data_IF_281633516694
#
_entry.id   IF_281633516694
#
_cell.length_a   1.000
_cell.length_b   1.000
_cell.length_c   1.000
_cell.angle_alpha   90.00
_cell.angle_beta   90.00
_cell.angle_gamma   90.00
#
_symmetry.space_group_name_H-M   'P 1'
#
loop_
_entity.id
_entity.type
_entity.pdbx_description
1 polymer ?
#
# COMPACT_ATOMS: atom_id res chain seq x y z
N UNK A 1 -20.44 -26.39 2.18
CA UNK A 1 -19.04 -25.77 1.08
C UNK A 1 -18.40 -25.89 2.24
N UNK A 2 -17.28 -25.88 2.64
CA UNK A 2 -15.90 -25.32 4.07
C UNK A 2 -15.55 -24.29 3.43
N UNK A 3 -16.34 -23.53 4.89
CA UNK A 3 -15.92 -21.59 4.34
C UNK A 3 -14.52 -21.75 4.81
N UNK A 4 -13.10 -21.46 3.27
CA UNK A 4 -11.84 -21.41 3.61
C UNK A 4 -11.76 -20.13 4.08
N UNK A 5 -11.46 -20.08 5.10
CA UNK A 5 -11.02 -18.57 6.23
C UNK A 5 -9.65 -18.40 5.57
N UNK A 6 -9.33 -17.27 5.13
CA UNK A 6 -8.34 -16.22 5.13
C UNK A 6 -7.82 -15.66 5.68
N UNK A 7 -6.82 -16.04 6.60
CA UNK A 7 -5.65 -15.15 7.48
C UNK A 7 -4.46 -14.44 7.18
N UNK A 8 -4.47 -13.05 7.48
CA UNK A 8 -3.46 -12.51 7.71
C UNK A 8 -3.19 -11.94 9.03
N UNK A 9 -1.72 -12.34 8.94
CA UNK A 9 -0.88 -12.19 10.39
C UNK A 9 -0.87 -10.45 10.02
N UNK A 10 -0.91 -9.89 11.61
CA UNK A 10 -0.64 -8.82 11.96
C UNK A 10 0.64 -8.49 12.60
N UNK A 11 1.68 -8.26 12.38
CA UNK A 11 2.73 -7.51 13.68
C UNK A 11 2.65 -7.29 14.39
N UNK A 12 3.16 -7.62 15.96
CA UNK A 12 2.77 -6.77 16.94
C UNK A 12 2.84 -5.63 17.60
N UNK A 13 3.78 -5.26 16.79
CA UNK A 13 3.66 -3.53 17.02
C UNK A 13 2.67 -2.67 16.38
N UNK A 14 2.28 -3.28 15.34
CA UNK A 14 1.34 -2.90 14.58
C UNK A 14 -0.63 -3.45 15.11
N UNK A 15 -0.46 -4.26 15.88
CA UNK A 15 -1.82 -4.59 16.82
C UNK A 15 -1.73 -3.86 18.29
N UNK A 16 -0.87 -3.05 19.09
CA UNK A 16 0.04 -2.03 19.92
C UNK A 16 -0.92 -1.10 19.46
N UNK A 17 -0.60 -0.62 17.61
CA UNK A 17 -0.82 0.24 17.39
C UNK A 17 -2.39 0.67 17.42
N UNK A 18 -3.17 -0.38 16.56
CA UNK A 18 -4.23 -0.37 16.63
C UNK A 18 -5.00 -0.65 18.15
N UNK A 19 -4.38 -1.02 18.85
CA UNK A 19 -5.23 -0.63 20.55
C UNK A 19 -5.50 0.78 20.96
N UNK A 20 -4.03 1.20 20.78
CA UNK A 20 -3.93 2.79 20.94
C UNK A 20 -4.96 3.49 20.20
N UNK A 21 -4.83 3.30 18.59
CA UNK A 21 -5.85 3.96 17.89
C UNK A 21 -7.22 4.05 18.82
N UNK A 22 -7.56 2.56 18.36
CA UNK A 22 -9.01 2.87 19.40
C UNK A 22 -9.21 3.02 20.66
N UNK A 23 -8.29 3.42 21.49
CA UNK A 23 -8.38 4.34 23.06
C UNK A 23 -8.70 5.44 22.72
N UNK A 24 -7.79 6.16 21.52
CA UNK A 24 -7.06 7.37 21.56
C UNK A 24 -9.07 8.10 20.98
N UNK A 25 -9.07 7.83 19.72
CA UNK A 25 -10.56 7.74 19.12
C UNK A 25 -12.08 7.54 20.31
N UNK A 26 -12.01 6.45 20.85
CA UNK A 26 -13.18 5.87 21.72
C UNK A 26 -13.54 6.40 23.05
N UNK A 27 -12.45 6.50 23.96
CA UNK A 27 -12.30 7.11 24.88
C UNK A 27 -11.82 8.26 24.94
N UNK A 28 -10.68 8.73 24.58
CA UNK A 28 -9.89 10.14 24.88
C UNK A 28 -10.61 11.45 23.59
N UNK A 29 -11.33 10.80 23.48
CA UNK A 29 -12.08 11.29 21.87
C UNK A 29 -11.28 12.43 21.10
N UNK A 30 -10.54 11.58 20.92
CA UNK A 30 -9.56 12.44 19.96
C UNK A 30 -9.50 11.74 17.90
N UNK A 31 -9.52 12.97 17.42
CA UNK A 31 -9.41 12.56 16.18
C UNK A 31 -7.91 12.57 15.31
N UNK A 32 -8.02 11.98 13.82
CA UNK A 32 -6.89 12.39 13.49
C UNK A 32 -7.13 13.79 12.86
N UNK A 33 -6.06 14.73 12.43
CA UNK A 33 -5.93 15.76 12.01
C UNK A 33 -6.28 15.31 10.44
N UNK A 34 -7.34 16.39 10.03
CA UNK A 34 -7.18 16.15 7.93
C UNK A 34 -7.38 17.55 7.54
N UNK A 35 -6.71 17.37 6.58
CA UNK A 35 -5.89 16.18 5.61
C UNK A 35 -4.83 15.85 6.36
N UNK A 36 -4.34 14.87 6.25
CA UNK A 36 -3.25 13.98 7.31
C UNK A 36 -2.00 14.67 6.17
N UNK A 37 -0.64 15.46 6.85
CA UNK A 37 0.19 15.68 5.97
C UNK A 37 1.37 14.61 5.37
N UNK A 38 1.00 13.50 5.59
CA UNK A 38 1.29 12.46 4.56
C UNK A 38 0.25 11.18 4.80
N UNK A 39 -0.08 11.90 3.85
CA UNK A 39 -1.15 11.11 3.46
C UNK A 39 -1.10 9.26 2.72
N UNK A 40 -2.49 8.45 2.66
CA UNK A 40 -2.01 7.41 2.34
C UNK A 40 -1.43 6.62 0.74
N UNK A 41 -1.66 7.64 0.06
CA UNK A 41 -0.95 7.68 -1.61
C UNK A 41 0.59 8.20 -1.35
N UNK A 42 0.99 9.19 -0.93
CA UNK A 42 2.29 9.36 -0.39
C UNK A 42 3.11 7.97 0.38
N UNK A 43 2.57 7.36 1.65
CA UNK A 43 2.95 6.08 2.08
C UNK A 43 2.69 5.18 1.14
N UNK A 44 2.28 4.94 0.66
CA UNK A 44 1.88 3.79 -0.48
C UNK A 44 2.74 4.01 -2.11
N UNK A 45 3.31 5.34 -2.35
CA UNK A 45 4.37 5.54 -3.42
C UNK A 45 5.80 5.36 -3.03
N UNK A 46 5.77 5.51 -1.31
CA UNK A 46 6.97 5.61 -0.52
C UNK A 46 7.17 3.66 -0.64
N UNK A 47 6.15 2.99 0.14
CA UNK A 47 6.98 1.57 -0.34
C UNK A 47 6.96 1.08 -1.14
N UNK A 48 6.36 1.29 -2.74
CA UNK A 48 6.68 1.21 -3.97
C UNK A 48 8.23 1.25 -4.49
N UNK A 49 8.41 2.26 -4.00
CA UNK A 49 10.30 3.03 -3.71
C UNK A 49 11.00 2.43 -3.37
N UNK A 50 10.83 2.02 -2.00
CA UNK A 50 11.55 1.11 -1.04
C UNK A 50 11.99 -0.40 -1.57
N UNK A 51 10.79 -0.91 -1.63
CA UNK A 51 10.51 -2.22 -2.31
C UNK A 51 11.31 -2.28 -3.74
N UNK A 52 11.50 -1.39 -4.82
CA UNK A 52 12.09 -1.64 -5.88
C UNK A 52 13.61 -1.64 -5.57
N UNK A 53 14.23 -0.71 -4.76
CA UNK A 53 15.55 -0.49 -3.91
C UNK A 53 16.03 -1.77 -3.56
N UNK A 54 15.09 -2.20 -2.53
CA UNK A 54 15.54 -3.46 -1.96
C UNK A 54 15.38 -5.02 -3.23
N UNK A 55 14.50 -5.03 -4.12
CA UNK A 55 14.51 -6.10 -5.43
C UNK A 55 16.13 -5.79 -6.19
N UNK A 56 16.25 -4.64 -6.38
CA UNK A 56 17.33 -4.58 -7.53
C UNK A 56 19.08 -4.62 -6.56
N UNK A 57 18.71 -4.34 -5.28
CA UNK A 57 20.25 -4.71 -4.50
C UNK A 57 19.89 -6.10 -4.56
N UNK A 58 19.10 -6.81 -3.42
CA UNK A 58 18.96 -8.61 -3.53
C UNK A 58 19.09 -9.51 -4.76
N UNK A 59 19.19 -8.80 -5.85
CA UNK A 59 19.60 -9.63 -6.77
C UNK A 59 21.24 -9.46 -7.43
N UNK A 60 21.73 -8.49 -6.85
CA UNK A 60 23.63 -8.63 -6.79
C UNK A 60 24.50 -9.55 -5.36
N UNK A 61 23.47 -9.86 -5.01
CA UNK A 61 24.25 -10.75 -3.87
C UNK A 61 24.41 -11.99 -5.02
N UNK A 62 25.40 -12.53 -5.60
CA UNK A 62 25.68 -13.72 -6.55
C UNK A 62 26.42 -14.23 -5.78
N UNK A 63 25.79 -15.86 -5.67
CA UNK A 63 26.99 -16.80 -4.85
C UNK A 63 28.46 -16.85 -5.48
N UNK A 64 29.52 -15.88 -4.85
CA UNK A 64 30.85 -15.97 -5.15
C UNK A 64 31.26 -17.23 -5.21
N UNK A 65 31.33 -18.34 -6.06
CA UNK A 65 32.24 -19.27 -6.14
C UNK A 65 31.61 -20.67 -5.87
N UNK A 66 31.15 -21.13 -7.26
CA UNK A 66 31.39 -22.74 -7.73
C UNK A 66 31.22 -23.22 -9.22
N UNK A 67 32.45 -24.01 -9.46
CA UNK A 67 32.66 -24.10 -11.27
C UNK A 67 31.51 -24.51 -11.95
N UNK A 68 31.98 -24.26 -12.95
CA UNK A 68 31.20 -25.71 -13.98
C UNK A 68 29.81 -25.82 -15.24
N UNK A 69 29.84 -25.33 -16.33
CA UNK A 69 29.41 -25.68 -17.57
C UNK A 69 28.64 -24.73 -18.10
N UNK A 70 28.70 -24.26 -19.55
CA UNK A 70 27.28 -23.83 -20.38
C UNK A 70 26.42 -24.75 -21.02
N UNK A 71 25.46 -24.90 -20.30
CA UNK A 71 24.77 -25.96 -21.40
C UNK A 71 23.14 -25.01 -21.90
N UNK A 72 23.30 -24.43 -23.12
CA UNK A 72 22.41 -23.83 -23.37
C UNK A 72 20.91 -23.75 -23.46
N UNK A 73 19.90 -23.46 -22.59
CA UNK A 73 18.80 -23.42 -22.49
C UNK A 73 17.85 -22.13 -22.35
N UNK A 74 16.57 -21.98 -23.07
CA UNK A 74 15.60 -20.89 -23.03
C UNK A 74 15.77 -20.30 -21.71
N UNK A 75 16.22 -19.35 -21.49
CA UNK A 75 16.64 -18.41 -20.07
C UNK A 75 15.56 -17.59 -19.89
N UNK A 76 14.18 -18.14 -19.73
CA UNK A 76 12.90 -17.06 -19.17
C UNK A 76 13.89 -16.85 -17.85
N UNK A 77 13.77 -15.20 -18.07
CA UNK A 77 14.25 -14.74 -16.68
C UNK A 77 12.70 -14.75 -15.69
N UNK A 78 12.96 -15.85 -14.84
CA UNK A 78 11.67 -16.33 -13.71
C UNK A 78 12.30 -14.89 -12.67
N UNK A 79 11.56 -14.01 -12.42
CA UNK A 79 11.64 -13.06 -11.36
C UNK A 79 10.36 -13.83 -10.36
N UNK A 80 11.25 -14.42 -9.13
CA UNK A 80 9.95 -14.23 -8.08
C UNK A 80 9.19 -13.51 -7.99
N UNK A 81 7.82 -13.91 -7.53
CA UNK A 81 6.87 -13.31 -7.21
C UNK A 81 7.39 -11.90 -5.90
N UNK A 82 8.08 -12.29 -5.05
CA UNK A 82 8.43 -11.47 -3.97
C UNK A 82 9.63 -10.30 -4.43
N UNK A 83 9.97 -10.34 -5.46
CA UNK A 83 11.02 -9.42 -5.92
C UNK A 83 10.19 -8.82 -7.57
N UNK A 84 8.96 -9.08 -7.30
CA UNK A 84 8.86 -8.62 -8.84
C UNK A 84 7.36 -7.10 -8.59
N UNK A 85 8.65 -6.20 -9.05
CA UNK A 85 8.06 -4.51 -8.86
C UNK A 85 6.51 -4.35 -9.42
N UNK A 86 6.07 -5.12 -10.51
CA UNK A 86 5.02 -4.77 -11.30
C UNK A 86 3.83 -5.12 -10.34
N UNK A 87 4.03 -6.74 -10.05
CA UNK A 87 2.95 -7.66 -9.23
C UNK A 87 3.00 -6.23 -7.95
N UNK A 88 4.08 -5.67 -7.40
CA UNK A 88 4.00 -4.87 -6.00
C UNK A 88 2.78 -3.61 -6.31
N UNK A 89 3.45 -3.13 -7.61
CA UNK A 89 2.47 -1.83 -7.79
C UNK A 89 1.08 -2.04 -8.03
N UNK A 90 0.94 -3.58 -8.93
CA UNK A 90 -0.61 -3.86 -9.02
C UNK A 90 -1.71 -4.02 -7.43
N UNK A 91 -0.86 -4.65 -6.31
CA UNK A 91 -0.94 -4.96 -5.41
C UNK A 91 -1.45 -3.70 -4.20
N UNK A 92 0.01 -2.35 -4.55
CA UNK A 92 -0.64 -1.26 -4.23
C UNK A 92 -1.60 -0.47 -4.66
N UNK A 93 -2.19 -0.28 -5.60
CA UNK A 93 -3.06 0.41 -6.30
C UNK A 93 -4.50 -0.13 -6.36
N UNK A 94 -4.57 -1.55 -5.78
CA UNK A 94 -5.86 -2.19 -5.23
C UNK A 94 -5.90 -1.68 -3.79
N UNK A 95 -4.42 -1.98 -3.17
CA UNK A 95 -4.55 -1.01 -1.70
C UNK A 95 -5.51 0.02 -1.55
N UNK A 96 -5.37 1.21 -2.46
CA UNK A 96 -5.68 2.19 -3.05
C UNK A 96 -7.21 2.46 -2.98
N UNK A 97 -7.68 1.90 -3.96
CA UNK A 97 -9.12 1.29 -4.42
C UNK A 97 -9.70 0.63 -3.36
N UNK A 98 -9.08 -0.40 -2.65
CA UNK A 98 -9.64 -0.76 -1.40
C UNK A 98 -10.62 0.02 -0.12
N UNK A 99 -9.29 0.77 -0.18
CA UNK A 99 -9.21 1.49 0.69
C UNK A 99 -10.47 2.58 0.67
N UNK A 100 -10.03 3.66 -0.06
CA UNK A 100 -11.61 4.87 -0.78
C UNK A 100 -12.34 4.02 -0.83
N UNK A 101 -12.81 2.85 -1.27
CA UNK A 101 -14.21 2.10 -0.75
C UNK A 101 -14.37 2.00 0.48
N UNK A 102 -13.89 1.16 0.77
CA UNK A 102 -13.97 0.24 2.45
C UNK A 102 -14.13 1.63 3.65
N UNK A 103 -13.51 2.83 3.53
CA UNK A 103 -12.93 3.73 4.67
C UNK A 103 -14.76 4.15 5.30
N UNK A 104 -15.58 4.89 4.57
CA UNK A 104 -16.86 4.94 4.61
C UNK A 104 -17.87 4.21 5.61
N UNK A 105 -17.51 2.66 4.63
CA UNK A 105 -18.28 1.35 5.09
C UNK A 105 -17.90 0.46 6.13
N UNK A 106 -16.66 0.29 6.11
CA UNK A 106 -16.61 -0.32 7.64
C UNK A 106 -15.45 -0.28 8.47
N UNK A 107 -14.25 0.89 8.07
CA UNK A 107 -13.21 1.57 8.68
C UNK A 107 -13.42 2.32 9.94
N UNK A 108 -14.48 3.26 10.00
CA UNK A 108 -14.58 4.36 10.79
C UNK A 108 -15.46 3.97 11.94
N UNK A 109 -14.75 4.35 13.18
CA UNK A 109 -15.52 4.42 14.45
C UNK A 109 -16.58 5.11 14.40
N UNK A 110 -17.66 5.37 15.15
CA UNK A 110 -19.11 6.12 15.12
C UNK A 110 -18.91 7.26 15.36
N UNK A 111 -17.85 7.67 16.23
CA UNK A 111 -17.15 9.28 16.61
C UNK A 111 -16.33 9.68 15.35
N UNK A 112 -16.19 9.27 14.33
CA UNK A 112 -15.56 9.74 13.23
C UNK A 112 -16.69 10.23 12.16
N UNK A 113 -17.41 9.46 12.09
CA UNK A 113 -18.87 9.92 11.05
C UNK A 113 -18.94 11.12 10.61
N UNK A 114 -18.60 11.91 11.75
CA UNK A 114 -19.12 13.55 11.52
C UNK A 114 -17.69 13.74 10.74
N UNK A 115 -16.49 13.75 11.29
CA UNK A 115 -15.75 14.24 10.60
C UNK A 115 -15.71 13.81 9.21
N UNK A 116 -15.56 12.20 8.87
CA UNK A 116 -15.48 11.74 7.50
C UNK A 116 -16.89 12.99 6.73
N UNK A 117 -18.08 13.29 7.09
CA UNK A 117 -19.00 13.90 6.47
C UNK A 117 -18.58 15.11 6.19
N UNK A 118 -18.26 15.94 7.05
CA UNK A 118 -17.35 17.49 7.07
C UNK A 118 -16.39 17.43 5.78
N UNK A 119 -15.10 16.57 6.44
CA UNK A 119 -14.48 16.53 4.89
C UNK A 119 -14.79 16.21 3.58
N UNK A 120 -15.87 15.54 2.93
CA UNK A 120 -16.22 14.85 2.05
C UNK A 120 -17.54 15.74 1.62
N UNK A 121 -17.96 16.39 2.19
CA UNK A 121 -18.61 17.26 1.71
C UNK A 121 -18.06 19.48 1.39
N UNK A 122 -16.81 19.18 1.96
CA UNK A 122 -16.25 20.37 1.68
C UNK A 122 -15.96 19.95 0.14
N UNK A 123 -15.92 21.25 -0.95
CA UNK A 123 -15.88 20.88 -2.31
C UNK A 123 -14.55 20.72 -2.78
N UNK A 124 -13.56 20.04 -1.95
CA UNK A 124 -12.19 20.01 -2.47
C UNK A 124 -11.70 18.36 -3.19
N UNK A 125 -12.36 17.61 -3.59
CA UNK A 125 -12.25 16.46 -4.18
C UNK A 125 -12.60 17.14 -5.85
N UNK A 126 -11.37 17.81 -6.22
CA UNK A 126 -11.36 17.64 -7.91
C UNK A 126 -10.48 16.65 -8.39
N UNK A 127 -10.90 15.43 -9.16
CA UNK A 127 -9.94 14.90 -9.93
C UNK A 127 -8.95 14.98 -10.39
N UNK A 128 -7.46 14.81 -9.91
CA UNK A 128 -6.50 15.04 -10.43
C UNK A 128 -6.71 14.92 -11.97
N UNK A 129 -7.08 15.87 -12.78
CA UNK A 129 -7.21 15.86 -14.78
C UNK A 129 -5.75 15.90 -14.75
N UNK A 130 -5.70 14.76 -15.37
CA UNK A 130 -4.06 14.09 -16.02
C UNK A 130 -4.44 15.08 -17.06
N UNK A 131 -3.05 16.17 -17.03
CA UNK A 131 -2.78 17.43 -18.17
C UNK A 131 -2.12 16.40 -19.11
N UNK A 132 -2.39 16.01 -19.93
CA UNK A 132 -2.29 15.36 -21.25
C UNK A 132 -1.90 16.53 -21.63
N UNK A 133 -0.75 17.45 -22.11
CA UNK A 133 -0.14 18.31 -22.74
C UNK A 133 0.59 17.22 -23.72
N UNK A 134 -0.17 16.65 -24.82
CA UNK A 134 -0.21 16.92 -26.20
C UNK A 134 1.41 17.47 -26.35
N UNK A 135 2.43 16.76 -27.22
CA UNK A 135 2.92 17.32 -28.08
C UNK A 135 2.88 18.07 -29.47
N UNK A 136 3.14 19.46 -29.22
CA UNK A 136 2.98 19.73 -30.74
C UNK A 136 4.05 21.23 -30.95
N UNK A 137 5.10 21.23 -31.48
CA UNK A 137 6.07 22.14 -32.48
C UNK A 137 7.19 22.00 -31.84
#
# INVERSE_FOLDING_TARGET
MEERTITIEIPEVLKKQLEDDCYYINRRKRLVKLPCQTNIITILESYVKHFAINAAFSANERPRHHHVMPHANMNVHYIPAEKNVDLCKEMVDGLRITFDYTLPLVLLYPYEQAQYKKVTSSKFFLPIKESATSTNR
#
